data_IF_741561862962
#
_entry.id   IF_741561862962
#
_cell.length_a   1.000
_cell.length_b   1.000
_cell.length_c   1.000
_cell.angle_alpha   90.00
_cell.angle_beta   90.00
_cell.angle_gamma   90.00
#
_symmetry.space_group_name_H-M   'P 1'
#
loop_
_entity.id
_entity.type
_entity.pdbx_description
1 polymer ?
#
# COMPACT_ATOMS: atom_id res chain seq x y z
N UNK A 1 10.26 -12.67 -12.01
CA UNK A 1 10.09 -11.51 -11.49
C UNK A 1 9.45 -12.08 -10.32
N UNK A 2 8.46 -12.82 -9.43
CA UNK A 2 7.71 -12.75 -8.50
C UNK A 2 8.35 -13.83 -7.87
N UNK A 3 9.72 -14.07 -7.98
CA UNK A 3 10.70 -14.49 -6.75
C UNK A 3 10.81 -13.14 -6.06
N UNK A 4 10.99 -11.81 -6.15
CA UNK A 4 10.57 -10.84 -5.29
C UNK A 4 9.91 -9.89 -5.04
N UNK A 5 8.44 -10.74 -4.87
CA UNK A 5 6.90 -10.95 -4.05
C UNK A 5 6.95 -11.08 -2.78
N UNK A 6 6.76 -10.10 -1.86
CA UNK A 6 6.50 -10.54 -0.88
C UNK A 6 5.44 -11.41 -0.48
N UNK A 7 6.07 -12.38 0.64
CA UNK A 7 4.75 -13.25 1.08
C UNK A 7 3.56 -12.43 1.87
N UNK A 8 2.48 -12.43 1.28
CA UNK A 8 1.93 -11.59 1.93
C UNK A 8 -0.42 -12.50 2.30
N UNK A 9 0.30 -13.99 2.19
CA UNK A 9 -0.69 -14.57 2.22
C UNK A 9 -0.92 -14.76 3.77
N UNK A 10 -0.62 -14.81 4.72
CA UNK A 10 -0.90 -14.59 6.02
C UNK A 10 -1.76 -13.46 6.34
N UNK A 11 -1.45 -12.34 5.74
CA UNK A 11 -2.31 -11.18 6.14
C UNK A 11 -3.66 -11.06 5.62
N UNK A 12 -3.31 -11.30 4.31
CA UNK A 12 -4.79 -11.64 3.38
C UNK A 12 -5.98 -12.43 4.27
N UNK A 13 -5.61 -13.53 4.67
CA UNK A 13 -6.52 -14.39 5.53
C UNK A 13 -7.58 -13.46 6.88
N UNK A 14 -6.64 -12.33 7.28
CA UNK A 14 -7.34 -11.81 8.05
C UNK A 14 -7.95 -10.42 7.13
N UNK A 15 -7.99 -10.35 6.21
CA UNK A 15 -8.70 -8.98 5.21
C UNK A 15 -9.69 -10.12 4.68
N UNK A 16 -11.02 -9.40 4.53
CA UNK A 16 -12.36 -9.58 3.87
C UNK A 16 -11.91 -9.12 2.38
N UNK A 17 -12.19 -9.67 1.32
CA UNK A 17 -12.41 -8.48 0.11
C UNK A 17 -13.55 -8.98 -0.94
N UNK A 18 -13.92 -8.09 -1.63
CA UNK A 18 -14.44 -8.49 -2.85
C UNK A 18 -14.16 -7.07 -4.26
N UNK A 19 -13.67 -7.90 -5.56
CA UNK A 19 -13.88 -7.22 -6.67
C UNK A 19 -15.29 -7.06 -7.47
N UNK A 20 -15.69 -5.70 -7.28
CA UNK A 20 -16.98 -5.46 -8.14
C UNK A 20 -17.09 -3.85 -8.17
N UNK A 21 -17.87 -3.46 -9.52
CA UNK A 21 -18.21 -2.17 -9.46
C UNK A 21 -18.82 -1.57 -7.94
N UNK A 22 -18.06 -0.79 -7.32
CA UNK A 22 -18.27 0.23 -6.43
C UNK A 22 -19.07 1.50 -6.71
N UNK A 23 -19.79 1.69 -7.74
CA UNK A 23 -20.96 2.57 -8.21
C UNK A 23 -20.19 4.04 -8.23
N UNK A 24 -18.39 4.29 -8.72
CA UNK A 24 -17.88 5.19 -8.84
C UNK A 24 -17.81 4.97 -10.14
N UNK A 25 -16.53 6.44 -10.53
CA UNK A 25 -15.83 6.38 -11.88
C UNK A 25 -14.38 5.96 -11.62
N UNK A 26 -13.88 4.93 -12.59
CA UNK A 26 -14.49 4.44 -13.69
C UNK A 26 -15.20 3.32 -13.71
N UNK A 27 -16.43 3.27 -14.35
CA UNK A 27 -16.91 2.20 -14.21
C UNK A 27 -16.72 0.93 -14.62
N UNK A 28 -15.74 -0.11 -13.80
CA UNK A 28 -15.06 -1.26 -13.41
C UNK A 28 -15.03 -1.66 -12.62
N UNK A 29 -14.76 -2.54 -12.06
CA UNK A 29 -14.74 -3.32 -10.77
C UNK A 29 -13.43 -2.56 -10.02
N UNK A 30 -13.26 -2.50 -9.05
CA UNK A 30 -12.39 -2.35 -7.90
C UNK A 30 -12.65 -2.71 -6.33
N UNK A 31 -11.45 -2.45 -5.23
CA UNK A 31 -11.37 -3.59 -4.57
C UNK A 31 -12.09 -2.74 -2.78
N UNK A 32 -12.98 -3.12 -2.42
CA UNK A 32 -13.94 -3.39 -1.06
C UNK A 32 -12.97 -4.15 -0.70
N UNK A 33 -12.67 -3.74 0.67
CA UNK A 33 -11.97 -4.41 1.88
C UNK A 33 -12.27 -3.93 3.15
N UNK A 34 -12.45 -5.27 4.32
CA UNK A 34 -12.25 -4.64 5.48
C UNK A 34 -11.51 -6.06 6.38
N UNK A 35 -10.96 -5.15 7.60
CA UNK A 35 -10.99 -6.58 8.85
C UNK A 35 -11.27 -7.36 8.87
N UNK A 36 -11.32 -9.05 8.24
CA UNK A 36 -11.44 -10.10 8.09
C UNK A 36 -12.70 -10.17 9.97
N UNK A 37 -13.64 -10.36 9.63
CA UNK A 37 -14.94 -11.36 11.07
C UNK A 37 -14.25 -13.06 10.95
N UNK A 38 -14.62 -13.86 12.33
CA UNK A 38 -14.85 -14.79 12.71
C UNK A 38 -15.74 -14.51 13.43
N UNK A 39 -17.16 -15.04 12.86
CA UNK A 39 -18.51 -15.00 13.64
C UNK A 39 -18.92 -13.63 13.33
N UNK A 40 -18.54 -13.17 14.95
CA UNK A 40 -19.05 -11.65 15.37
C UNK A 40 -18.06 -10.89 15.68
N UNK A 41 -16.85 -11.84 15.68
CA UNK A 41 -15.62 -10.66 15.95
C UNK A 41 -14.74 -10.25 15.15
N UNK A 42 -14.15 -9.00 15.30
CA UNK A 42 -12.91 -8.30 14.24
C UNK A 42 -11.73 -9.34 14.75
N UNK A 43 -11.10 -9.32 13.21
CA UNK A 43 -10.00 -9.79 13.65
C UNK A 43 -8.54 -8.77 13.29
N UNK A 44 -9.06 -8.01 13.90
CA UNK A 44 -8.46 -7.22 14.07
C UNK A 44 -6.57 -6.92 14.84
N UNK A 45 -6.76 -7.85 15.73
CA UNK A 45 -5.19 -8.39 16.37
C UNK A 45 -4.12 -9.05 15.21
N UNK A 46 -4.74 -10.36 14.78
CA UNK A 46 -4.19 -10.89 14.34
C UNK A 46 -3.83 -10.07 12.63
N UNK A 47 -4.81 -9.43 12.28
CA UNK A 47 -4.38 -8.35 10.66
C UNK A 47 -3.52 -7.50 11.32
N UNK A 48 -3.09 -7.05 12.50
CA UNK A 48 -2.01 -6.15 12.97
C UNK A 48 -1.12 -6.58 12.77
N UNK A 49 -0.74 -7.89 13.81
CA UNK A 49 0.43 -8.44 13.56
C UNK A 49 1.03 -8.85 12.30
N UNK A 50 0.27 -9.40 11.20
CA UNK A 50 0.08 -10.10 10.33
C UNK A 50 0.82 -8.72 9.22
N UNK A 51 0.25 -7.65 9.18
CA UNK A 51 0.72 -6.58 9.02
C UNK A 51 1.99 -6.21 9.46
N UNK A 52 2.62 -5.97 10.51
CA UNK A 52 3.93 -5.77 10.94
C UNK A 52 4.92 -6.89 10.72
N UNK A 53 4.28 -7.71 10.47
CA UNK A 53 5.31 -9.13 10.29
C UNK A 53 6.21 -8.69 8.60
N UNK A 54 5.46 -7.71 8.23
CA UNK A 54 5.87 -7.65 6.62
C UNK A 54 6.84 -5.70 6.40
N UNK A 55 7.21 -5.71 7.67
CA UNK A 55 7.80 -4.47 7.74
C UNK A 55 9.05 -4.57 6.82
N UNK A 56 9.85 -5.54 7.49
CA UNK A 56 11.21 -5.98 7.13
C UNK A 56 11.21 -5.88 5.31
N UNK A 57 10.25 -6.72 4.47
CA UNK A 57 9.94 -6.80 3.21
C UNK A 57 9.66 -5.49 2.44
N UNK A 58 9.23 -4.29 3.00
CA UNK A 58 8.55 -3.18 2.49
C UNK A 58 10.32 -2.50 2.98
N UNK A 59 11.02 -2.57 3.68
CA UNK A 59 11.97 -1.90 4.16
C UNK A 59 13.00 -2.29 3.03
N UNK A 60 13.51 -3.76 3.07
CA UNK A 60 14.59 -4.33 2.40
C UNK A 60 14.31 -4.39 1.31
N UNK A 61 14.93 -4.61 0.50
CA UNK A 61 14.86 -5.99 -1.09
C UNK A 61 15.65 -7.60 -0.07
N UNK A 62 15.54 -8.26 -0.84
CA UNK A 62 15.65 -9.76 -0.81
C UNK A 62 17.21 -9.84 -0.38
N UNK A 63 17.89 -9.11 -1.69
CA UNK A 63 19.70 -9.53 -1.07
C UNK A 63 19.76 -8.39 0.27
N UNK A 64 19.38 -7.63 0.14
CA UNK A 64 20.15 -6.20 1.59
C UNK A 64 19.37 -7.11 2.98
N UNK A 65 18.47 -7.42 2.84
CA UNK A 65 18.10 -8.37 3.97
C UNK A 65 18.49 -9.86 4.31
N UNK A 66 18.96 -10.58 3.18
CA UNK A 66 19.79 -11.15 3.72
C UNK A 66 21.13 -11.30 4.00
N UNK A 67 21.87 -10.15 3.22
CA UNK A 67 23.24 -9.64 3.62
C UNK A 67 23.15 -9.41 5.20
N UNK A 68 22.53 -8.25 5.21
CA UNK A 68 22.26 -7.85 6.85
C UNK A 68 22.33 -8.98 8.15
N UNK A 69 21.12 -9.92 7.76
CA UNK A 69 21.30 -11.11 8.19
C UNK A 69 22.27 -12.06 8.19
N UNK A 70 22.83 -12.72 7.35
CA UNK A 70 24.06 -13.38 7.53
C UNK A 70 25.20 -12.60 7.98
N UNK A 71 25.23 -11.58 7.95
CA UNK A 71 26.71 -10.87 8.70
C UNK A 71 26.51 -10.76 9.96
N UNK A 72 25.25 -10.36 10.68
CA UNK A 72 24.67 -10.23 12.21
C UNK A 72 24.56 -12.26 12.78
N UNK A 73 24.37 -12.96 11.91
CA UNK A 73 24.54 -14.14 12.11
C UNK A 73 26.00 -15.20 12.14
N UNK A 74 26.75 -13.90 11.43
CA UNK A 74 28.16 -14.48 11.45
C UNK A 74 29.04 -14.48 12.74
N UNK A 75 28.50 -13.00 12.88
CA UNK A 75 29.02 -12.67 14.29
C UNK A 75 28.50 -13.27 15.94
N UNK A 76 27.47 -13.84 15.66
CA UNK A 76 26.71 -14.25 16.88
C UNK A 76 25.89 -15.52 17.08
N UNK A 77 26.24 -16.32 15.66
CA UNK A 77 25.86 -17.90 15.59
C UNK A 77 24.47 -18.30 16.14
N UNK A 78 23.76 -16.92 16.09
CA UNK A 78 22.17 -16.96 16.89
C UNK A 78 21.02 -16.23 15.75
N UNK A 79 20.52 -17.22 15.09
CA UNK A 79 19.14 -17.26 14.00
C UNK A 79 18.29 -15.92 14.87
N UNK A 80 17.79 -15.84 16.30
CA UNK A 80 17.10 -15.44 16.84
C UNK A 80 17.42 -14.13 17.26
N UNK A 81 18.50 -13.72 17.08
CA UNK A 81 19.58 -12.52 17.55
C UNK A 81 19.52 -11.90 15.88
N UNK A 82 20.00 -12.55 14.94
CA UNK A 82 19.75 -12.09 13.60
C UNK A 82 18.63 -11.14 12.97
N UNK A 83 17.69 -12.53 13.50
CA UNK A 83 16.26 -11.86 12.76
C UNK A 83 15.48 -10.89 13.67
N UNK A 84 15.80 -10.63 14.82
CA UNK A 84 15.17 -9.52 15.42
C UNK A 84 16.29 -8.30 15.54
N UNK A 85 17.78 -8.37 15.10
CA UNK A 85 18.44 -7.48 14.58
C UNK A 85 18.14 -6.91 13.45
N UNK A 86 17.61 -7.59 12.33
CA UNK A 86 16.92 -7.50 11.05
C UNK A 86 15.65 -6.79 11.19
N UNK A 87 14.73 -7.03 11.92
CA UNK A 87 13.35 -5.97 12.32
C UNK A 87 13.48 -5.23 13.04
N UNK A 88 14.84 -4.76 13.64
CA UNK A 88 14.86 -3.76 14.59
C UNK A 88 15.71 -2.65 13.92
N UNK A 89 16.00 -2.89 12.63
CA UNK A 89 16.83 -2.20 11.73
C UNK A 89 15.63 -1.31 10.89
N UNK A 90 14.72 -1.85 10.93
CA UNK A 90 13.57 -2.07 10.10
C UNK A 90 12.83 -1.02 10.63
N UNK A 91 12.36 -1.69 11.78
CA UNK A 91 11.59 -0.21 12.48
C UNK A 91 12.26 1.21 12.78
N UNK A 92 13.93 1.19 13.04
CA UNK A 92 14.42 2.36 12.70
C UNK A 92 13.88 3.32 11.70
N UNK A 93 13.31 3.37 10.50
CA UNK A 93 13.23 3.54 9.50
C UNK A 93 11.94 4.35 10.07
N UNK A 94 10.86 3.48 10.95
CA UNK A 94 9.46 4.99 11.30
C UNK A 94 9.44 5.98 11.71
N UNK A 95 8.64 6.94 11.56
CA UNK A 95 8.87 8.07 12.29
C UNK A 95 7.86 8.05 13.25
N UNK A 96 8.20 8.04 15.04
CA UNK A 96 7.14 8.53 15.92
C UNK A 96 6.38 9.32 16.18
N UNK A 97 5.35 8.65 16.10
CA UNK A 97 3.95 9.98 16.15
C UNK A 97 3.15 10.52 15.40
N UNK A 98 3.36 9.53 14.33
CA UNK A 98 2.85 9.83 12.84
C UNK A 98 2.76 8.56 12.04
N UNK A 99 1.79 7.94 12.63
CA UNK A 99 1.21 6.40 12.13
C UNK A 99 0.42 6.58 10.60
N UNK A 100 -0.45 7.29 10.95
CA UNK A 100 -1.62 7.16 9.71
C UNK A 100 -0.60 7.02 8.38
N UNK A 101 0.34 8.32 7.87
CA UNK A 101 0.61 7.49 6.52
C UNK A 101 1.59 6.36 6.79
N UNK A 102 2.20 5.88 7.52
CA UNK A 102 3.07 5.24 7.16
C UNK A 102 2.24 3.74 7.09
N UNK A 103 1.10 3.72 8.15
CA UNK A 103 0.34 2.35 7.91
C UNK A 103 -0.59 2.30 6.69
N UNK A 104 -0.86 3.50 6.03
CA UNK A 104 -1.91 3.68 5.01
C UNK A 104 -0.34 3.22 3.60
N UNK A 105 0.58 3.58 3.43
CA UNK A 105 1.97 2.89 2.93
C UNK A 105 2.04 1.85 3.00
N UNK A 106 2.72 1.48 3.93
CA UNK A 106 2.28 -0.31 4.59
C UNK A 106 1.49 -1.42 3.42
N UNK A 107 0.05 -0.62 4.03
CA UNK A 107 -0.89 -1.45 3.49
C UNK A 107 -0.99 -1.33 1.87
N UNK A 108 -0.30 -0.12 1.51
CA UNK A 108 -0.90 -0.36 -0.16
C UNK A 108 0.67 -1.05 -0.45
N UNK A 109 1.12 -1.03 0.11
CA UNK A 109 2.54 -2.10 -0.59
C UNK A 109 2.07 -3.69 -0.37
N UNK A 110 1.29 -3.54 0.63
CA UNK A 110 1.09 -5.13 0.42
C UNK A 110 -0.03 -5.63 -0.47
N UNK A 111 -0.83 -4.80 -0.61
CA UNK A 111 -2.09 -4.89 -1.15
C UNK A 111 -1.86 -4.89 -2.70
N UNK A 112 -0.94 -4.22 -3.16
CA UNK A 112 -0.48 -3.99 -4.79
C UNK A 112 0.09 -5.64 -4.66
N UNK A 113 1.29 -5.82 -4.27
CA UNK A 113 1.70 -7.23 -4.12
C UNK A 113 0.91 -8.03 -4.40
N UNK A 114 -0.08 -8.22 -3.38
CA UNK A 114 -0.95 -9.38 -3.72
C UNK A 114 -2.16 -9.46 -4.97
N UNK A 115 -2.64 -8.35 -4.88
CA UNK A 115 -4.09 -7.78 -5.94
C UNK A 115 -3.36 -8.14 -7.44
N UNK A 116 -2.06 -7.20 -7.84
CA UNK A 116 -1.18 -6.99 -9.07
C UNK A 116 -0.60 -7.69 -9.34
N UNK A 117 0.11 -8.59 -8.36
CA UNK A 117 1.51 -9.26 -8.56
C UNK A 117 2.35 -8.48 -9.08
N UNK A 118 2.69 -7.47 -8.19
CA UNK A 118 3.57 -6.19 -8.84
C UNK A 118 4.84 -6.34 -7.70
N UNK A 119 5.92 -6.39 -8.40
CA UNK A 119 7.11 -5.97 -7.37
C UNK A 119 7.80 -4.88 -7.33
N UNK A 120 8.10 -4.32 -5.82
CA UNK A 120 7.73 -3.09 -5.55
C UNK A 120 9.89 -2.37 -5.99
N UNK A 121 9.38 -0.97 -6.78
CA UNK A 121 10.64 -0.48 -7.17
C UNK A 121 10.84 0.49 -6.35
N UNK A 122 9.96 1.06 -5.50
CA UNK A 122 9.81 2.25 -4.52
C UNK A 122 9.91 1.12 -3.23
N UNK A 123 10.61 1.42 -2.29
CA UNK A 123 10.68 1.19 -0.82
C UNK A 123 11.11 1.87 0.37
N UNK A 124 10.45 1.56 1.79
CA UNK A 124 10.41 2.75 2.60
C UNK A 124 12.12 3.28 2.82
N UNK A 125 11.65 4.43 2.54
CA UNK A 125 13.46 5.10 3.33
C UNK A 125 12.93 5.81 4.38
N UNK A 126 14.03 5.93 5.26
CA UNK A 126 14.21 6.62 6.60
C UNK A 126 13.76 8.37 6.02
N UNK A 127 13.33 9.24 6.25
CA UNK A 127 13.58 10.69 6.35
C UNK A 127 14.66 10.90 6.24
N UNK A 128 15.37 11.61 6.10
CA UNK A 128 16.82 12.19 6.29
C UNK A 128 16.12 14.42 6.43
N UNK A 129 16.51 14.43 7.80
CA UNK A 129 16.32 15.50 8.21
C UNK A 129 16.29 16.80 7.21
N UNK A 130 15.46 17.42 6.42
CA UNK A 130 15.47 19.01 6.38
C UNK A 130 14.42 19.45 6.78
N UNK A 131 13.96 20.39 7.43
CA UNK A 131 12.51 20.81 8.27
C UNK A 131 12.47 21.53 7.34
N UNK A 132 11.43 21.01 6.55
CA UNK A 132 10.55 21.65 4.82
C UNK A 132 10.49 20.96 3.77
N UNK A 133 11.03 19.71 3.60
CA UNK A 133 10.66 19.16 2.49
C UNK A 133 10.47 17.41 2.72
N UNK A 134 9.20 18.16 3.56
CA UNK A 134 8.12 15.84 2.92
C UNK A 134 8.58 15.84 1.73
N UNK A 135 9.02 14.49 1.31
CA UNK A 135 8.89 14.27 -0.01
C UNK A 135 8.04 14.28 -1.00
N UNK A 136 7.74 15.14 -1.40
CA UNK A 136 6.45 15.04 -2.36
C UNK A 136 6.57 13.67 -2.93
N UNK A 137 6.49 12.70 -3.54
CA UNK A 137 6.00 11.60 -4.03
C UNK A 137 5.57 10.34 -4.11
N UNK A 138 5.12 9.18 -4.78
CA UNK A 138 4.68 8.49 -4.63
C UNK A 138 4.55 7.66 -3.52
N UNK A 139 3.16 7.39 -2.75
CA UNK A 139 3.75 6.26 -1.58
C UNK A 139 4.39 4.70 -2.21
N UNK A 140 3.60 4.78 -3.52
CA UNK A 140 4.54 2.91 -3.75
C UNK A 140 4.60 3.23 -5.39
N UNK A 141 5.69 2.51 -5.85
CA UNK A 141 5.86 2.46 -7.52
C UNK A 141 6.23 0.81 -7.05
N UNK A 142 5.42 0.16 -8.19
CA UNK A 142 5.24 -1.21 -8.62
C UNK A 142 5.81 -1.32 -10.10
N UNK A 143 5.87 -2.61 -10.29
CA UNK A 143 6.67 -3.30 -11.67
C UNK A 143 5.86 -4.37 -11.65
N UNK A 144 5.43 -4.95 -12.75
CA UNK A 144 5.39 -6.35 -13.48
C UNK A 144 5.17 -6.32 -14.99
N UNK A 145 5.77 -7.92 -15.11
CA UNK A 145 5.52 -8.49 -16.57
C UNK A 145 4.03 -8.55 -16.63
N UNK A 146 3.58 -8.06 -17.63
CA UNK A 146 2.42 -9.18 -18.27
C UNK A 146 2.50 -9.36 -20.00
N UNK A 147 2.57 -10.60 -20.22
CA UNK A 147 3.36 -11.03 -21.24
C UNK A 147 3.88 -10.17 -22.16
N UNK A 148 3.97 -9.72 -23.05
CA UNK A 148 4.94 -8.38 -23.59
C UNK A 148 4.88 -6.83 -23.02
N UNK A 149 4.04 -7.05 -22.19
CA UNK A 149 3.57 -5.56 -21.95
C UNK A 149 4.71 -5.23 -20.48
N UNK A 150 5.16 -4.28 -20.10
CA UNK A 150 5.88 -3.76 -19.19
C UNK A 150 4.84 -2.81 -18.09
N UNK A 151 4.50 -3.10 -16.58
CA UNK A 151 3.26 -2.35 -16.10
C UNK A 151 4.33 -2.09 -15.20
N UNK A 152 3.93 -0.83 -14.93
CA UNK A 152 4.29 -0.03 -13.65
C UNK A 152 2.47 0.69 -12.80
N UNK A 153 3.02 -0.25 -11.82
CA UNK A 153 2.06 0.48 -11.29
C UNK A 153 2.01 1.76 -10.00
N UNK A 154 1.55 2.88 -10.19
CA UNK A 154 1.54 3.86 -9.27
C UNK A 154 0.88 4.30 -7.88
N UNK A 155 1.16 4.09 -6.56
CA UNK A 155 -0.04 4.02 -5.70
C UNK A 155 0.13 4.97 -4.73
N UNK A 156 -1.57 5.22 -4.11
CA UNK A 156 -1.49 6.82 -3.32
C UNK A 156 -2.06 6.35 -2.12
N UNK A 157 -1.66 6.40 -1.35
CA UNK A 157 -2.82 5.87 -0.03
C UNK A 157 -3.44 7.13 0.77
N UNK A 158 -4.23 7.15 1.46
CA UNK A 158 -5.11 7.83 2.32
C UNK A 158 -5.74 7.38 2.82
N UNK A 159 -4.93 7.37 4.21
CA UNK A 159 -5.23 7.00 5.55
C UNK A 159 -5.94 8.27 6.73
N UNK A 160 -7.44 8.40 6.77
CA UNK A 160 -7.66 9.57 7.45
C UNK A 160 -8.60 8.85 8.54
N UNK A 161 -7.81 9.02 9.92
CA UNK A 161 -8.25 8.94 11.35
C UNK A 161 -9.77 9.39 11.64
N UNK A 162 -9.61 10.85 10.86
CA UNK A 162 -10.92 12.01 11.37
C UNK A 162 -11.86 11.27 10.81
N UNK A 163 -13.34 11.56 11.72
CA UNK A 163 -14.64 10.54 11.23
C UNK A 163 -15.07 11.58 10.35
N UNK A 164 -16.17 11.24 9.32
CA UNK A 164 -16.96 11.87 8.04
C UNK A 164 -15.97 12.21 6.48
N UNK A 165 -14.32 11.48 6.35
CA UNK A 165 -13.79 11.92 5.89
C UNK A 165 -13.24 11.30 4.67
N UNK A 166 -14.18 9.90 4.34
CA UNK A 166 -13.94 9.58 3.51
C UNK A 166 -14.20 10.53 1.75
N UNK A 167 -14.68 11.51 1.55
CA UNK A 167 -14.99 11.81 0.09
C UNK A 167 -13.60 12.95 0.09
N UNK A 168 -12.77 14.06 1.52
CA UNK A 168 -11.64 14.25 1.27
C UNK A 168 -10.97 12.91 1.04
N UNK A 169 -10.65 12.15 1.47
CA UNK A 169 -9.44 11.80 1.57
C UNK A 169 -9.60 10.51 0.51
N UNK A 170 -10.51 10.29 -0.60
CA UNK A 170 -10.67 10.12 -2.08
C UNK A 170 -10.28 10.72 -2.61
N UNK A 171 -10.97 12.00 -2.78
CA UNK A 171 -10.40 13.69 -3.44
C UNK A 171 -8.81 13.33 -3.53
N UNK A 172 -8.23 13.56 -2.43
CA UNK A 172 -7.07 14.01 -2.28
C UNK A 172 -5.85 12.75 -2.80
N UNK A 173 -6.56 11.25 -2.37
CA UNK A 173 -5.92 10.06 -3.29
C UNK A 173 -6.29 10.28 -4.48
N UNK A 174 -7.02 10.77 -5.12
CA UNK A 174 -7.39 10.86 -7.07
C UNK A 174 -6.53 11.89 -7.32
N UNK A 175 -6.11 13.27 -6.81
CA UNK A 175 -5.48 13.80 -7.02
C UNK A 175 -4.17 13.88 -7.14
N UNK A 176 -3.79 12.85 -5.81
CA UNK A 176 -2.23 12.87 -5.63
C UNK A 176 -1.78 11.65 -6.68
N UNK A 177 -2.77 10.71 -7.06
CA UNK A 177 -2.38 9.43 -7.67
C UNK A 177 -1.97 10.14 -9.60
N UNK A 178 -2.74 10.94 -9.90
CA UNK A 178 -2.41 11.54 -11.19
C UNK A 178 -1.67 12.85 -11.21
N UNK A 179 -1.09 13.37 -10.30
CA UNK A 179 0.27 14.06 -9.94
C UNK A 179 1.33 13.47 -9.99
N UNK A 180 1.20 11.88 -9.33
CA UNK A 180 2.68 11.27 -9.51
C UNK A 180 2.38 10.59 -10.49
N UNK A 181 1.65 10.09 -11.52
CA UNK A 181 1.46 10.27 -13.25
C UNK A 181 2.32 11.31 -13.75
N UNK A 182 2.21 12.64 -13.34
CA UNK A 182 2.81 13.33 -14.25
C UNK A 182 4.11 13.64 -13.61
N UNK A 183 4.44 13.39 -12.74
CA UNK A 183 5.96 13.54 -11.50
C UNK A 183 6.53 12.33 -11.81
N UNK A 184 6.28 11.08 -12.38
CA UNK A 184 6.63 9.71 -12.57
C UNK A 184 8.42 9.97 -12.89
N UNK A 185 8.28 10.48 -13.72
CA UNK A 185 10.22 10.33 -14.40
C UNK A 185 11.36 11.09 -13.48
N UNK A 186 10.62 12.19 -12.99
CA UNK A 186 11.25 13.08 -11.59
C UNK A 186 11.74 12.23 -10.24
N UNK A 187 10.43 11.39 -10.18
CA UNK A 187 10.63 10.88 -8.97
C UNK A 187 11.33 8.97 -9.41
N UNK A 188 11.53 8.80 -10.47
CA UNK A 188 12.13 7.82 -10.30
C UNK A 188 13.86 8.00 -10.56
N UNK A 189 14.14 9.39 -10.55
CA UNK A 189 15.72 9.57 -10.89
C UNK A 189 15.94 9.55 -9.23
N UNK A 190 15.26 9.96 -8.28
CA UNK A 190 15.13 10.10 -6.81
C UNK A 190 15.96 8.35 -6.37
N UNK A 191 15.85 7.11 -6.87
CA UNK A 191 15.52 5.79 -6.74
C UNK A 191 16.89 5.01 -8.00
N UNK A 192 17.06 5.73 -8.92
CA UNK A 192 17.64 4.59 -9.67
C UNK A 192 18.66 4.26 -8.95
N UNK A 193 19.21 4.85 -8.24
CA UNK A 193 20.98 4.62 -7.88
C UNK A 193 21.12 4.25 -6.38
N UNK A 194 19.65 3.91 -6.11
CA UNK A 194 19.96 3.52 -4.38
C UNK A 194 19.99 1.89 -4.78
N UNK A 195 20.91 1.45 -3.43
CA UNK A 195 20.86 0.19 -3.23
C UNK A 195 19.89 -0.85 -3.26
N UNK A 196 18.60 -0.06 -3.09
CA UNK A 196 16.94 -1.12 -3.03
C UNK A 196 17.04 -1.50 -3.90
N UNK A 197 16.92 -1.44 -4.66
CA UNK A 197 16.32 -2.07 -6.04
C UNK A 197 17.37 -3.65 -6.28
N UNK A 198 16.33 -4.57 -6.63
CA UNK A 198 16.67 -5.79 -6.91
C UNK A 198 17.72 -5.70 -8.31
N UNK A 199 18.92 -5.95 -8.96
CA UNK A 199 19.38 -5.33 -9.96
C UNK A 199 18.73 -5.80 -11.78
N UNK A 200 17.88 -6.48 -10.78
CA UNK A 200 17.42 -6.90 -12.88
C UNK A 200 15.84 -6.10 -12.81
N UNK A 201 15.39 -5.26 -11.22
CA UNK A 201 14.46 -4.18 -11.41
C UNK A 201 15.24 -3.21 -12.00
N UNK A 202 16.56 -2.76 -11.72
CA UNK A 202 17.46 -1.76 -11.88
C UNK A 202 17.38 -1.40 -13.52
N UNK A 203 17.76 -2.85 -14.02
CA UNK A 203 18.34 -2.49 -15.68
C UNK A 203 16.90 -2.22 -16.27
N UNK A 204 15.54 -2.44 -15.52
CA UNK A 204 14.10 -2.04 -16.42
C UNK A 204 13.75 -1.21 -15.98
N UNK A 205 14.30 -0.06 -14.71
CA UNK A 205 14.07 1.15 -14.47
C UNK A 205 15.26 2.02 -15.14
N UNK A 206 16.05 1.55 -15.61
CA UNK A 206 17.73 2.44 -16.02
C UNK A 206 16.89 1.81 -18.24
N UNK A 207 16.71 1.31 -18.67
CA UNK A 207 16.02 1.16 -19.73
C UNK A 207 14.64 2.06 -20.17
N UNK A 208 13.86 2.02 -18.84
CA UNK A 208 12.27 2.54 -18.75
C UNK A 208 13.19 4.54 -18.77
N UNK A 209 13.94 4.98 -18.20
CA UNK A 209 14.64 5.88 -18.82
C UNK A 209 14.95 6.47 -19.24
N UNK A 210 15.98 5.59 -20.20
CA UNK A 210 16.43 5.46 -21.43
C UNK A 210 15.51 5.84 -22.42
N UNK A 211 14.66 5.55 -22.69
CA UNK A 211 13.00 5.78 -23.38
C UNK A 211 13.20 3.95 -24.34
N UNK A 212 13.35 3.36 -24.17
CA UNK A 212 14.17 2.37 -25.11
C UNK A 212 13.49 0.83 -23.99
N UNK A 213 12.29 1.76 -23.31
CA UNK A 213 11.69 -0.05 -22.37
C UNK A 213 10.38 0.14 -23.71
N UNK A 214 9.99 -1.02 -24.19
CA UNK A 214 9.09 -1.44 -25.12
C UNK A 214 7.76 -1.44 -24.23
N UNK A 215 6.44 -1.45 -24.82
CA UNK A 215 5.08 -1.47 -24.39
C UNK A 215 4.96 -0.99 -22.97
N UNK A 216 5.07 0.15 -22.29
CA UNK A 216 5.01 0.10 -21.48
C UNK A 216 4.05 1.09 -20.93
N UNK A 217 3.38 0.65 -20.10
CA UNK A 217 1.95 0.99 -19.73
C UNK A 217 1.93 1.51 -17.88
N UNK A 218 0.94 2.16 -17.62
CA UNK A 218 0.50 2.51 -16.22
C UNK A 218 -0.58 1.59 -15.57
N UNK A 219 -0.86 1.25 -14.82
CA UNK A 219 -1.76 0.87 -13.77
C UNK A 219 -1.83 2.11 -12.75
N UNK A 220 -2.91 2.91 -12.39
CA UNK A 220 -3.22 3.53 -10.89
C UNK A 220 -3.89 3.24 -10.31
N UNK A 221 -3.40 3.15 -8.35
CA UNK A 221 -3.90 2.73 -7.59
C UNK A 221 -4.38 3.75 -6.40
N UNK A 222 -5.44 3.98 -6.12
CA UNK A 222 -5.82 4.81 -4.85
C UNK A 222 -6.21 4.19 -3.90
N UNK A 223 -5.35 3.84 -2.72
CA UNK A 223 -6.17 3.08 -1.31
C UNK A 223 -6.75 4.56 -0.53
N UNK A 224 -8.07 4.41 0.34
CA UNK A 224 -8.97 5.07 0.62
C UNK A 224 -8.90 4.26 1.99
N UNK A 225 -8.09 4.51 2.84
CA UNK A 225 -8.76 3.21 4.18
C UNK A 225 -9.04 4.73 5.19
N UNK A 226 -9.96 4.49 5.89
CA UNK A 226 -10.70 5.98 6.84
C UNK A 226 -11.79 5.36 7.94
N UNK A 227 -11.70 5.93 9.24
CA UNK A 227 -12.73 5.79 10.35
C UNK A 227 -14.17 5.35 9.66
N UNK A 228 -14.49 4.82 9.54
CA UNK A 228 -16.04 4.08 9.29
C UNK A 228 -17.04 4.37 10.66
N UNK A 229 -17.65 5.48 10.13
CA UNK A 229 -18.86 5.34 11.60
C UNK A 229 -20.11 4.83 11.72
N UNK A 230 -20.86 4.45 10.16
CA UNK A 230 -21.63 3.08 9.90
C UNK A 230 -21.81 2.47 10.94
N UNK A 231 -22.69 1.91 12.16
CA UNK A 231 -22.39 0.89 12.88
C UNK A 231 -22.51 -0.33 11.67
N UNK A 232 -21.71 -1.24 12.23
CA UNK A 232 -21.91 -2.51 11.36
C UNK A 232 -23.36 -3.02 11.93
N UNK A 233 -24.01 -4.20 10.96
CA UNK A 233 -25.09 -4.93 11.07
C UNK A 233 -25.21 -6.17 10.95
N UNK A 234 -25.72 -7.64 11.14
CA UNK A 234 -25.76 -8.85 10.90
C UNK A 234 -25.50 -9.62 12.09
N UNK A 235 -26.53 -10.80 12.05
CA UNK A 235 -26.33 -11.69 13.19
C UNK A 235 -25.14 -12.98 12.69
N UNK A 236 -24.17 -12.96 12.12
CA UNK A 236 -22.91 -13.85 11.87
C UNK A 236 -22.24 -13.19 10.58
N UNK A 237 -21.37 -13.38 10.01
CA UNK A 237 -19.82 -13.49 9.36
C UNK A 237 -20.40 -12.53 8.16
N UNK A 238 -20.98 -14.07 7.20
CA UNK A 238 -21.87 -13.69 5.96
C UNK A 238 -22.98 -12.14 6.08
N UNK A 239 -23.49 -12.16 6.89
CA UNK A 239 -24.73 -10.82 7.59
C UNK A 239 -23.51 -9.31 7.67
N UNK A 240 -22.69 -9.52 8.54
CA UNK A 240 -21.62 -8.47 8.36
C UNK A 240 -21.12 -8.01 7.46
N UNK A 241 -20.48 -9.03 6.29
CA UNK A 241 -19.74 -8.71 5.08
C UNK A 241 -20.49 -8.35 3.76
N UNK A 242 -21.82 -8.90 3.77
CA UNK A 242 -23.14 -8.21 2.86
C UNK A 242 -23.04 -6.61 3.29
N UNK A 243 -23.05 -5.98 4.65
CA UNK A 243 -23.50 -5.27 5.22
C UNK A 243 -22.13 -3.91 4.71
N UNK A 244 -21.00 -4.33 5.32
CA UNK A 244 -19.79 -3.74 4.99
C UNK A 244 -19.60 -2.88 3.21
N UNK A 245 -20.20 -4.85 2.60
CA UNK A 245 -20.07 -4.07 1.11
C UNK A 245 -20.56 -3.12 0.77
N UNK A 246 -22.35 -2.98 1.50
CA UNK A 246 -23.34 -2.07 1.00
C UNK A 246 -22.69 -0.87 1.64
N UNK A 247 -21.42 -0.54 2.67
CA UNK A 247 -21.30 0.87 3.40
C UNK A 247 -20.55 1.47 1.77
N UNK A 248 -19.38 -0.04 1.76
CA UNK A 248 -18.31 0.59 0.42
C UNK A 248 -19.44 1.61 -0.71
N UNK A 249 -20.10 0.59 -1.06
CA UNK A 249 -21.17 0.99 -2.06
C UNK A 249 -21.42 1.92 -2.04
N UNK A 250 -22.33 2.28 -0.99
CA UNK A 250 -22.69 4.00 -0.68
C UNK A 250 -21.98 4.80 -0.42
N UNK A 251 -20.49 4.90 0.58
CA UNK A 251 -19.79 6.35 0.18
C UNK A 251 -19.54 6.08 -1.31
N UNK A 252 -18.61 5.16 -2.28
CA UNK A 252 -18.29 5.69 -3.39
C UNK A 252 -19.02 5.95 -4.46
N UNK A 253 -20.64 5.09 -4.37
CA UNK A 253 -21.64 6.35 -4.86
C UNK A 253 -21.70 7.85 -4.60
N UNK A 254 -21.63 7.68 -3.26
CA UNK A 254 -21.90 9.37 -2.65
C UNK A 254 -20.85 10.36 -3.07
N UNK A 255 -19.99 9.65 -3.89
CA UNK A 255 -18.65 11.06 -4.11
C UNK A 255 -19.24 11.44 -4.82
N UNK A 256 -18.83 13.09 -5.30
CA UNK A 256 -18.93 13.96 -6.32
C UNK A 256 -17.83 13.57 -7.86
N UNK A 257 -18.93 13.41 -8.66
CA UNK A 257 -18.45 13.02 -10.04
C UNK A 257 -18.22 14.16 -11.05
N UNK A 258 -18.03 15.48 -10.13
CA UNK A 258 -17.49 16.54 -11.20
C UNK A 258 -16.37 16.27 -10.83
N UNK A 259 -15.72 15.74 -9.91
CA UNK A 259 -14.29 15.39 -9.70
C UNK A 259 -13.65 14.91 -10.58
N UNK A 260 -14.13 13.92 -11.18
CA UNK A 260 -13.45 13.23 -12.53
C UNK A 260 -13.14 13.96 -13.60
N UNK A 261 -13.91 14.83 -13.99
CA UNK A 261 -13.59 16.16 -15.18
C UNK A 261 -12.72 16.36 -15.24
N UNK A 262 -11.83 16.61 -14.46
CA UNK A 262 -10.55 16.89 -14.42
C UNK A 262 -9.58 16.37 -14.89
N UNK A 263 -9.72 14.44 -15.25
CA UNK A 263 -8.79 13.71 -15.11
C UNK A 263 -9.09 13.25 -16.92
N UNK A 264 -7.98 13.23 -17.60
CA UNK A 264 -7.85 12.72 -18.45
C UNK A 264 -8.33 11.35 -18.50
N UNK A 265 -9.15 11.00 -19.58
CA UNK A 265 -10.25 9.63 -20.00
C UNK A 265 -9.55 8.78 -20.11
N UNK A 266 -8.39 8.85 -20.55
CA UNK A 266 -7.50 7.25 -20.93
C UNK A 266 -7.12 7.37 -19.52
N UNK A 267 -6.50 8.28 -19.04
CA UNK A 267 -6.18 7.54 -17.66
C UNK A 267 -6.99 7.56 -16.49
N UNK A 268 -7.80 8.19 -16.34
CA UNK A 268 -9.22 7.65 -15.57
C UNK A 268 -9.44 6.13 -15.80
N UNK A 269 -9.78 5.76 -16.88
CA UNK A 269 -9.79 4.44 -16.68
C UNK A 269 -8.58 3.30 -16.42
N UNK A 270 -7.52 4.07 -16.30
CA UNK A 270 -6.39 3.24 -15.25
C UNK A 270 -6.18 3.68 -13.85
N UNK A 271 -6.97 4.30 -13.51
CA UNK A 271 -7.16 3.93 -11.90
C UNK A 271 -7.71 3.09 -11.28
N UNK A 272 -7.37 2.19 -10.35
CA UNK A 272 -8.35 1.03 -9.66
C UNK A 272 -8.30 1.99 -8.19
N UNK A 273 -9.63 1.79 -7.47
CA UNK A 273 -9.43 1.66 -6.05
C UNK A 273 -9.26 0.35 -5.53
N UNK A 274 -9.28 0.82 -4.14
CA UNK A 274 -8.89 -0.32 -2.80
C UNK A 274 -9.76 0.51 -1.86
N UNK A 275 -10.85 0.33 -1.49
CA UNK A 275 -12.05 1.26 -0.08
C UNK A 275 -11.32 0.18 0.60
N UNK A 276 -10.99 0.78 1.98
CA UNK A 276 -11.13 -0.05 3.30
C UNK A 276 -11.44 0.56 4.35
N UNK A 277 -12.79 0.84 4.99
CA UNK A 277 -13.20 1.13 6.16
C UNK A 277 -12.80 0.16 7.51
N UNK A 278 -12.30 1.27 8.09
CA UNK A 278 -11.74 0.53 9.62
C UNK A 278 -12.72 1.20 10.87
N UNK A 279 -12.96 0.58 11.76
CA UNK A 279 -13.89 0.95 12.97
C UNK A 279 -12.66 0.89 14.07
N UNK A 280 -12.79 2.17 14.73
CA UNK A 280 -11.91 2.65 15.67
C UNK A 280 -10.54 2.80 15.29
N UNK A 281 -10.49 2.89 13.67
CA UNK A 281 -9.25 3.42 13.37
C UNK A 281 -7.74 4.06 14.00
N UNK A 282 -8.54 4.79 14.69
CA UNK A 282 -7.59 5.35 15.84
C UNK A 282 -6.57 4.51 17.10
N UNK A 283 -7.84 3.63 17.52
CA UNK A 283 -6.89 2.71 18.30
C UNK A 283 -6.38 2.01 17.74
N UNK A 284 -6.56 1.57 15.94
CA UNK A 284 -5.76 0.39 15.44
C UNK A 284 -4.02 1.21 15.02
N UNK A 285 -4.31 2.53 14.89
CA UNK A 285 -3.14 3.21 14.76
C UNK A 285 -2.26 3.46 15.63
N UNK A 286 -2.78 3.49 17.05
CA UNK A 286 -1.71 3.96 18.68
C UNK A 286 -0.95 2.25 18.68
N UNK A 287 -2.12 1.37 18.41
CA UNK A 287 -1.16 -0.34 18.68
C UNK A 287 -0.11 -0.46 17.57
N UNK A 288 -0.67 0.09 15.89
CA UNK A 288 0.41 -0.10 15.06
C UNK A 288 1.97 0.62 15.43
N UNK A 289 1.51 2.13 15.95
CA UNK A 289 2.55 2.71 16.72
C UNK A 289 3.16 2.42 17.96
N UNK A 290 2.97 1.54 18.48
CA UNK A 290 3.18 0.73 19.52
C UNK A 290 4.41 -0.41 19.07
N UNK A 291 3.74 -1.16 18.21
CA UNK A 291 4.56 -2.17 17.30
C UNK A 291 6.02 -1.60 16.55
N UNK A 292 5.43 -0.71 15.91
CA UNK A 292 7.03 -0.19 14.82
C UNK A 292 7.75 0.87 15.37
N UNK A 293 7.40 1.51 16.20
CA UNK A 293 7.73 2.55 16.27
C UNK A 293 8.16 3.14 18.00
N UNK A 294 8.44 1.94 18.78
CA UNK A 294 8.86 2.01 19.98
C UNK A 294 10.74 2.38 19.85
#
# INVERSE_FOLDING_TARGET
MDKYLTNTEKLINHIYWFYEDLETLPKKDHYGLSINYTDLKERKDDFLSELTNTVVSWVYNNSKSKDLFDKRFAETSDYGNAANFLTNQAYKKFRKGYPQGQFGELLLFNLIQHYYKAVPILRKQRITTSVGHERFGADAIHYKKQGDDNVFILGESKCYESKYSFNSAFETSLNSVVTTFDLLDKEIDLYLYDDFLEPELEDVVKTYKAGKLPDVKFELVCMVAYNETTKITGENEKNIKEAIKTIIKNRCKSFDQEKFKIINEALLTRINYIVFPIWELDILLDAFQSKVGS
#
